data_IF_009391045506
#
_entry.id   IF_009391045506
#
_cell.length_a   1.000
_cell.length_b   1.000
_cell.length_c   1.000
_cell.angle_alpha   90.00
_cell.angle_beta   90.00
_cell.angle_gamma   90.00
#
_symmetry.space_group_name_H-M   'P 1'
#
loop_
_entity.id
_entity.type
_entity.pdbx_description
1 polymer ?
#
# COMPACT_ATOMS: atom_id res chain seq x y z
N UNK A 1 48.49 19.51 31.23
CA UNK A 1 47.50 20.45 31.71
C UNK A 1 46.52 20.33 30.37
N UNK A 2 45.84 19.70 30.47
CA UNK A 2 44.50 19.32 29.36
C UNK A 2 43.05 20.66 29.42
N UNK A 3 43.29 20.90 28.40
CA UNK A 3 42.14 22.40 28.41
C UNK A 3 42.09 22.19 26.68
N UNK A 4 41.31 21.35 26.37
CA UNK A 4 39.27 21.69 25.50
C UNK A 4 39.50 22.74 24.52
N UNK A 5 39.84 21.86 23.46
CA UNK A 5 39.01 22.53 22.36
C UNK A 5 37.26 22.73 22.21
N UNK A 6 36.62 23.45 22.66
CA UNK A 6 34.89 23.67 22.97
C UNK A 6 34.67 24.00 20.93
N UNK A 7 34.41 22.78 20.34
CA UNK A 7 33.76 22.77 19.22
C UNK A 7 32.15 22.80 19.30
N UNK A 8 31.70 24.16 19.21
CA UNK A 8 30.57 24.24 19.23
C UNK A 8 29.97 23.48 17.50
N UNK A 9 29.44 22.45 18.58
CA UNK A 9 28.16 21.72 17.32
C UNK A 9 26.92 22.56 17.14
N UNK A 10 26.84 23.23 16.25
CA UNK A 10 26.02 24.03 15.61
C UNK A 10 24.83 22.91 15.51
N UNK A 11 23.95 22.63 16.19
CA UNK A 11 22.79 21.40 15.97
C UNK A 11 21.68 22.33 14.65
N UNK A 12 22.30 21.96 13.48
CA UNK A 12 21.18 22.32 11.97
C UNK A 12 20.67 21.39 12.01
N UNK A 13 19.24 22.12 12.96
CA UNK A 13 18.16 21.43 12.89
C UNK A 13 17.10 22.03 11.22
N UNK A 14 16.87 20.83 10.67
CA UNK A 14 16.71 21.33 9.47
C UNK A 14 15.58 21.72 9.31
N UNK A 15 14.97 22.96 9.20
CA UNK A 15 13.38 23.46 9.15
C UNK A 15 12.92 23.03 8.00
N UNK A 16 11.96 22.32 8.27
CA UNK A 16 11.08 21.50 7.33
C UNK A 16 10.23 22.52 7.93
N UNK A 17 9.54 23.01 6.63
CA UNK A 17 8.34 24.04 6.43
C UNK A 17 7.47 23.11 7.24
N UNK A 18 6.38 23.45 7.94
CA UNK A 18 5.48 22.59 8.78
C UNK A 18 4.55 22.38 7.58
N UNK A 19 3.98 21.27 6.80
CA UNK A 19 3.13 20.80 5.91
C UNK A 19 2.20 21.34 6.79
N UNK A 20 1.80 21.94 5.07
CA UNK A 20 0.07 22.29 5.74
C UNK A 20 -0.99 21.58 5.71
N UNK A 21 -2.00 21.12 7.27
CA UNK A 21 -2.49 20.25 7.02
C UNK A 21 -3.58 20.16 5.85
N UNK A 22 -3.64 21.27 5.02
CA UNK A 22 -4.52 21.17 3.65
C UNK A 22 -3.64 19.92 2.60
N UNK A 23 -2.32 19.94 2.78
CA UNK A 23 -1.75 18.74 2.03
C UNK A 23 -1.74 17.47 2.41
N UNK A 24 -2.45 17.22 3.62
CA UNK A 24 -2.12 16.02 3.97
C UNK A 24 -3.66 15.82 3.70
N UNK A 25 -4.72 16.18 3.72
CA UNK A 25 -6.62 16.40 3.19
C UNK A 25 -6.47 15.80 2.07
N UNK A 26 -5.95 16.85 0.91
CA UNK A 26 -6.08 16.74 -0.18
C UNK A 26 -5.06 15.35 -1.13
N UNK A 27 -4.03 15.24 -0.49
CA UNK A 27 -3.60 13.53 -0.63
C UNK A 27 -4.65 12.98 -0.26
N UNK A 28 -4.98 12.64 0.77
CA UNK A 28 -5.93 11.76 1.28
C UNK A 28 -7.36 11.88 0.30
N UNK A 29 -7.78 12.86 0.12
CA UNK A 29 -9.58 12.87 -0.88
C UNK A 29 -8.92 12.59 -2.31
N UNK A 30 -7.43 12.80 -2.99
CA UNK A 30 -6.79 12.39 -4.15
C UNK A 30 -7.33 10.75 -4.14
N UNK A 31 -6.05 10.33 -3.14
CA UNK A 31 -6.14 8.49 -3.42
C UNK A 31 -7.88 8.03 -3.14
N UNK A 32 -8.67 8.66 -2.21
CA UNK A 32 -10.15 8.24 -1.92
C UNK A 32 -10.73 8.26 -3.50
N UNK A 33 -10.75 9.00 -4.20
CA UNK A 33 -11.22 9.83 -5.78
C UNK A 33 -10.46 8.31 -5.96
N UNK A 34 -9.50 8.50 -6.47
CA UNK A 34 -8.53 7.42 -7.16
C UNK A 34 -9.27 5.76 -6.67
N UNK A 35 -9.76 5.28 -5.66
CA UNK A 35 -10.09 4.40 -4.84
C UNK A 35 -11.57 4.36 -5.48
N UNK A 36 -12.14 5.71 -5.58
CA UNK A 36 -13.56 5.32 -6.40
C UNK A 36 -13.76 5.19 -7.48
N UNK A 37 -12.71 5.48 -8.34
CA UNK A 37 -12.59 5.34 -10.05
C UNK A 37 -12.39 4.31 -10.43
N UNK A 38 -11.54 3.22 -9.18
CA UNK A 38 -11.31 2.18 -9.70
C UNK A 38 -12.58 1.31 -9.51
N UNK A 39 -13.15 1.61 -8.02
CA UNK A 39 -14.71 1.22 -8.08
C UNK A 39 -15.79 0.92 -9.31
N UNK A 40 -16.04 2.26 -9.52
CA UNK A 40 -16.56 2.65 -10.34
C UNK A 40 -16.12 1.97 -11.82
N UNK A 41 -15.28 0.90 -12.40
CA UNK A 41 -15.10 0.16 -13.29
C UNK A 41 -15.47 -1.24 -12.68
N UNK A 42 -15.87 -1.46 -12.15
CA UNK A 42 -16.69 -2.61 -11.95
C UNK A 42 -17.48 -3.33 -12.43
N UNK A 43 -18.77 -2.09 -13.14
CA UNK A 43 -20.02 -1.97 -14.57
C UNK A 43 -18.96 -2.67 -15.41
N UNK A 44 -17.49 -2.31 -15.75
CA UNK A 44 -17.08 -2.59 -17.12
C UNK A 44 -16.29 -3.80 -16.72
N UNK A 45 -15.44 -4.75 -15.61
CA UNK A 45 -15.04 -5.38 -15.56
C UNK A 45 -15.94 -6.64 -15.70
N UNK A 46 -17.07 -6.86 -15.41
CA UNK A 46 -18.00 -8.30 -16.39
C UNK A 46 -18.90 -7.84 -16.95
N UNK A 47 -19.00 -8.67 -18.26
CA UNK A 47 -18.60 -9.87 -18.50
C UNK A 47 -17.43 -9.78 -19.15
N UNK A 48 -16.34 -11.17 -19.08
CA UNK A 48 -15.29 -11.24 -19.55
C UNK A 48 -15.26 -11.07 -21.14
N UNK A 49 -13.99 -10.33 -21.35
CA UNK A 49 -13.68 -9.77 -22.38
C UNK A 49 -12.71 -10.50 -23.19
N UNK A 50 -13.07 -11.21 -24.50
CA UNK A 50 -11.51 -11.67 -25.15
C UNK A 50 -11.17 -10.62 -26.29
N UNK A 51 -10.53 -11.53 -27.07
CA UNK A 51 -9.28 -10.53 -27.85
C UNK A 51 -8.89 -9.06 -27.93
N UNK A 52 -8.92 -8.69 -28.50
CA UNK A 52 -7.88 -6.92 -28.51
C UNK A 52 -8.32 -6.05 -27.31
N UNK A 53 -9.94 -5.60 -27.06
CA UNK A 53 -10.42 -5.16 -25.56
C UNK A 53 -9.84 -5.78 -24.72
N UNK A 54 -9.79 -7.14 -24.49
CA UNK A 54 -9.10 -7.45 -23.06
C UNK A 54 -7.77 -7.19 -22.70
N UNK A 55 -6.91 -6.79 -24.09
CA UNK A 55 -5.33 -6.26 -24.06
C UNK A 55 -5.76 -4.83 -24.00
N UNK A 56 -6.72 -4.09 -24.12
CA UNK A 56 -6.85 -2.71 -23.43
C UNK A 56 -7.39 -2.68 -22.34
N UNK A 57 -8.29 -3.20 -22.06
CA UNK A 57 -9.08 -3.36 -20.68
C UNK A 57 -7.69 -3.87 -19.50
N UNK A 58 -7.02 -4.83 -20.06
CA UNK A 58 -6.11 -4.62 -18.94
C UNK A 58 -4.83 -4.04 -18.63
N UNK A 59 -4.78 -3.19 -19.43
CA UNK A 59 -3.65 -2.30 -19.60
C UNK A 59 -3.94 -0.78 -18.97
N UNK A 60 -5.71 -0.56 -19.08
CA UNK A 60 -6.28 0.34 -18.72
C UNK A 60 -6.33 0.25 -16.92
N UNK A 61 -6.53 -0.60 -17.07
CA UNK A 61 -6.68 -1.55 -15.10
C UNK A 61 -4.36 -1.43 -14.79
N UNK A 62 -3.94 -1.93 -15.50
CA UNK A 62 -2.69 -1.71 -14.67
C UNK A 62 -2.08 -0.46 -14.58
N UNK A 63 -2.99 0.79 -15.51
CA UNK A 63 -2.82 2.35 -15.36
C UNK A 63 -3.37 2.31 -13.74
N UNK A 64 -4.23 2.45 -13.92
CA UNK A 64 -5.32 2.99 -12.90
C UNK A 64 -4.42 2.77 -11.59
N UNK A 65 -4.23 1.31 -11.11
CA UNK A 65 -3.23 0.33 -10.32
C UNK A 65 -1.48 1.61 -9.83
N UNK A 66 -1.41 1.66 -10.99
CA UNK A 66 -0.03 2.47 -10.72
C UNK A 66 -0.29 4.03 -10.40
N UNK A 67 -0.93 4.78 -10.76
CA UNK A 67 -2.04 5.73 -10.21
C UNK A 67 -2.52 5.99 -8.80
N UNK A 68 -3.21 5.02 -8.29
CA UNK A 68 -3.02 4.73 -7.05
C UNK A 68 -2.23 4.69 -6.28
N UNK A 69 -0.97 3.78 -6.87
CA UNK A 69 0.08 3.47 -5.92
C UNK A 69 1.17 4.69 -5.77
N UNK A 70 1.01 5.46 -6.86
CA UNK A 70 1.53 7.31 -7.23
C UNK A 70 0.78 7.58 -6.05
N UNK A 71 -0.55 8.15 -5.50
CA UNK A 71 -1.26 8.93 -4.92
C UNK A 71 -1.28 8.36 -3.78
N UNK A 72 -1.04 6.84 -3.23
CA UNK A 72 -0.36 6.07 -1.54
C UNK A 72 1.12 6.89 -1.46
N UNK A 73 1.90 7.04 -2.49
CA UNK A 73 3.02 7.86 -2.20
C UNK A 73 3.33 8.94 -1.76
N UNK A 74 2.31 9.58 -2.59
CA UNK A 74 2.08 11.30 -2.51
C UNK A 74 1.70 11.17 -1.10
N UNK A 75 0.95 10.88 -0.52
CA UNK A 75 0.06 10.85 1.00
C UNK A 75 1.16 10.58 2.12
N UNK A 76 1.68 9.42 1.88
CA UNK A 76 3.12 9.32 2.60
C UNK A 76 3.81 10.19 2.85
N UNK A 77 4.42 10.76 1.57
CA UNK A 77 5.30 12.05 1.94
C UNK A 77 4.78 13.01 2.60
N UNK A 78 3.63 13.10 2.38
CA UNK A 78 2.97 14.71 2.91
C UNK A 78 2.56 14.09 4.85
N UNK A 79 2.33 12.68 4.70
CA UNK A 79 2.36 12.86 5.86
C UNK A 79 3.41 11.92 7.01
N UNK A 80 4.23 12.05 6.30
CA UNK A 80 5.71 11.75 6.91
C UNK A 80 6.28 12.59 6.89
N UNK A 81 6.44 13.64 6.41
CA UNK A 81 7.62 14.82 5.93
C UNK A 81 7.81 15.74 7.67
N UNK A 82 6.94 15.59 8.47
CA UNK A 82 7.39 16.71 9.65
C UNK A 82 7.86 15.76 10.64
N UNK A 83 7.74 13.99 10.70
CA UNK A 83 8.37 13.55 11.84
C UNK A 83 9.29 12.70 11.42
N UNK A 84 9.49 12.24 10.00
CA UNK A 84 10.63 11.33 9.63
C UNK A 84 11.20 11.55 8.22
N UNK A 85 11.58 12.74 7.63
CA UNK A 85 12.18 13.21 6.34
C UNK A 85 13.34 12.27 5.92
N UNK A 86 13.85 11.27 6.44
CA UNK A 86 15.04 11.13 6.04
C UNK A 86 14.70 9.18 5.84
N UNK A 87 13.31 8.77 6.04
CA UNK A 87 12.99 7.48 5.88
C UNK A 87 12.61 6.79 4.34
N UNK A 88 11.68 8.15 4.08
CA UNK A 88 11.21 8.10 2.50
C UNK A 88 11.78 8.68 1.60
N UNK A 89 12.75 9.46 1.57
CA UNK A 89 13.20 9.72 0.28
C UNK A 89 14.25 8.67 -0.15
N UNK A 90 14.55 7.51 0.58
CA UNK A 90 15.56 6.66 0.40
C UNK A 90 15.11 4.99 -0.28
N UNK A 91 13.62 5.17 -0.10
CA UNK A 91 12.89 3.50 0.46
C UNK A 91 12.05 4.07 -1.72
N UNK A 92 12.14 3.46 -2.53
CA UNK A 92 11.91 3.98 -3.79
C UNK A 92 10.20 3.43 -3.71
N UNK A 93 10.03 2.19 -3.15
CA UNK A 93 8.32 1.53 -3.36
C UNK A 93 7.76 1.93 -2.01
N UNK A 94 6.24 1.96 -2.54
CA UNK A 94 5.45 1.74 -1.46
C UNK A 94 5.41 1.24 0.02
N UNK A 95 5.53 0.41 -0.74
CA UNK A 95 5.46 -1.74 0.36
C UNK A 95 6.92 -1.02 1.65
N UNK A 96 7.65 -0.94 1.17
CA UNK A 96 8.67 -0.45 1.67
C UNK A 96 8.48 0.93 2.40
N UNK A 97 8.19 1.85 1.85
CA UNK A 97 8.00 2.66 2.68
C UNK A 97 7.04 3.00 3.84
N UNK A 98 5.87 2.05 3.75
CA UNK A 98 4.87 2.01 4.78
C UNK A 98 5.49 0.94 6.13
N UNK A 99 6.71 0.45 5.92
CA UNK A 99 7.39 0.60 7.36
C UNK A 99 7.47 1.39 8.56
N UNK A 100 7.62 2.67 7.91
CA UNK A 100 7.45 3.75 9.22
C UNK A 100 6.45 3.39 9.60
N UNK A 101 5.51 3.19 9.54
CA UNK A 101 4.27 3.16 10.70
C UNK A 101 4.74 1.76 11.72
N UNK A 102 5.26 0.86 11.50
CA UNK A 102 5.41 0.06 12.66
C UNK A 102 5.51 0.62 13.67
N UNK A 103 6.18 1.91 13.96
CA UNK A 103 6.60 2.48 15.37
C UNK A 103 5.40 3.02 16.09
N UNK A 104 4.31 2.86 15.31
CA UNK A 104 2.71 3.36 15.92
C UNK A 104 1.74 2.27 16.22
N UNK A 105 2.39 0.97 15.97
CA UNK A 105 1.56 -0.15 16.56
C UNK A 105 1.18 -1.35 15.66
N UNK A 106 1.04 -0.71 14.20
CA UNK A 106 0.53 -1.43 12.75
C UNK A 106 1.29 -2.84 12.87
N UNK A 107 0.76 -3.57 12.96
CA UNK A 107 1.28 -5.00 11.94
C UNK A 107 1.54 -4.79 10.49
N UNK A 108 2.41 -3.99 9.93
CA UNK A 108 2.70 -3.47 8.39
C UNK A 108 2.76 -5.02 7.61
N UNK A 109 3.09 -5.70 8.02
CA UNK A 109 3.86 -7.11 7.13
C UNK A 109 2.75 -7.58 6.42
N UNK A 110 1.18 -7.59 6.82
CA UNK A 110 0.37 -8.00 5.59
C UNK A 110 0.04 -7.05 4.59
N UNK A 111 0.06 -5.85 5.18
CA UNK A 111 -0.15 -4.62 4.28
C UNK A 111 1.28 -4.97 2.96
N UNK A 112 2.22 -4.74 3.57
CA UNK A 112 3.20 -4.86 3.04
C UNK A 112 3.13 -6.21 1.34
N UNK A 113 3.11 -6.66 2.47
CA UNK A 113 2.91 -8.30 0.98
C UNK A 113 2.09 -7.92 -0.34
N UNK A 114 0.76 -7.56 0.47
CA UNK A 114 -0.25 -7.40 -0.35
C UNK A 114 0.03 -6.19 -1.47
N UNK A 115 0.91 -5.07 -1.06
CA UNK A 115 1.23 -3.86 -1.98
C UNK A 115 2.44 -4.81 -3.19
N UNK A 116 3.35 -5.18 -2.39
CA UNK A 116 4.02 -6.03 -3.20
C UNK A 116 3.35 -7.15 -4.58
N UNK A 117 2.37 -7.67 -3.77
CA UNK A 117 1.77 -8.48 -4.83
C UNK A 117 0.63 -7.62 -6.18
N UNK A 118 -0.14 -5.90 -5.23
CA UNK A 118 -0.20 -5.28 -6.40
C UNK A 118 0.91 -4.62 -7.35
N UNK A 119 2.15 -4.48 -7.13
CA UNK A 119 3.05 -4.19 -7.96
C UNK A 119 3.13 -5.02 -9.16
N UNK A 120 3.47 -6.42 -8.35
CA UNK A 120 3.78 -7.93 -9.62
C UNK A 120 2.12 -7.65 -10.36
N UNK A 121 0.98 -7.12 -9.83
CA UNK A 121 -0.51 -7.29 -10.07
C UNK A 121 -0.33 -6.54 -11.64
N UNK A 122 0.14 -4.89 -11.17
CA UNK A 122 -0.18 -3.81 -12.10
C UNK A 122 0.93 -4.06 -13.16
N UNK A 123 2.13 -4.55 -12.89
CA UNK A 123 3.07 -5.26 -13.94
C UNK A 123 2.59 -5.75 -15.30
N UNK A 124 2.23 -6.97 -14.56
CA UNK A 124 1.40 -7.87 -15.48
C UNK A 124 0.56 -7.40 -16.31
N UNK A 125 -0.45 -6.71 -15.66
CA UNK A 125 -1.76 -6.04 -16.58
C UNK A 125 -1.24 -5.04 -17.52
N UNK A 126 -0.55 -4.25 -17.41
CA UNK A 126 0.18 -3.12 -18.18
C UNK A 126 1.37 -3.46 -19.66
N UNK A 127 2.12 -4.46 -18.79
CA UNK A 127 3.47 -4.75 -19.71
C UNK A 127 2.46 -5.93 -20.56
N UNK A 128 1.99 -7.04 -19.76
CA UNK A 128 1.68 -8.41 -20.23
C UNK A 128 0.97 -8.51 -21.10
N UNK A 129 -0.04 -7.82 -20.65
CA UNK A 129 -1.22 -7.60 -21.03
C UNK A 129 -2.42 -8.45 -20.66
N UNK A 130 -2.11 -8.44 -18.81
CA UNK A 130 -2.85 -9.43 -17.63
C UNK A 130 -2.15 -11.13 -18.61
N UNK A 131 -0.89 -11.30 -19.22
CA UNK A 131 -0.74 -12.36 -19.46
C UNK A 131 0.65 -13.15 -18.28
N UNK A 132 0.45 -14.22 -17.50
CA UNK A 132 1.51 -14.04 -16.49
C UNK A 132 2.12 -15.22 -16.88
N UNK A 133 3.45 -14.56 -17.10
CA UNK A 133 4.53 -14.62 -17.50
C UNK A 133 5.73 -15.52 -16.52
N UNK A 134 5.52 -14.30 -15.09
CA UNK A 134 6.75 -14.96 -14.31
C UNK A 134 5.88 -15.28 -12.68
N UNK A 135 6.18 -15.90 -12.22
CA UNK A 135 5.75 -16.58 -10.54
C UNK A 135 6.65 -15.46 -9.13
N UNK A 136 5.84 -15.36 -8.34
CA UNK A 136 6.29 -14.28 -7.32
C UNK A 136 8.07 -14.27 -7.22
N UNK A 137 8.40 -15.11 -7.55
CA UNK A 137 9.86 -15.23 -7.23
C UNK A 137 10.23 -16.27 -7.94
N UNK A 138 11.70 -16.49 -8.42
CA UNK A 138 12.15 -17.50 -9.65
C UNK A 138 11.99 -18.90 -9.32
N UNK A 139 11.37 -19.72 -10.08
CA UNK A 139 10.89 -20.75 -10.46
C UNK A 139 9.36 -20.88 -9.70
N UNK A 140 8.93 -19.94 -9.25
CA UNK A 140 7.56 -20.27 -8.32
C UNK A 140 6.75 -20.61 -10.08
N UNK A 141 5.75 -20.86 -9.10
CA UNK A 141 4.61 -21.87 -10.53
C UNK A 141 3.19 -20.69 -10.53
N UNK A 142 3.48 -19.66 -9.21
CA UNK A 142 1.98 -19.17 -9.44
C UNK A 142 2.57 -17.40 -8.99
N UNK A 143 1.82 -16.59 -9.82
CA UNK A 143 2.00 -15.22 -9.00
C UNK A 143 0.60 -15.06 -8.58
N UNK A 144 0.88 -14.59 -7.23
CA UNK A 144 0.09 -13.78 -6.38
C UNK A 144 -0.64 -12.39 -6.60
N UNK A 145 -1.89 -12.22 -6.76
CA UNK A 145 -2.29 -10.81 -7.06
C UNK A 145 -2.70 -9.98 -6.19
N UNK A 146 -2.36 -8.74 -6.06
CA UNK A 146 -3.15 -7.64 -4.97
C UNK A 146 -4.37 -7.71 -4.53
N UNK A 147 -5.31 -8.83 -4.71
CA UNK A 147 -6.21 -8.94 -4.41
C UNK A 147 -6.72 -10.34 -3.83
N UNK A 148 -8.23 -10.58 -3.21
CA UNK A 148 -8.53 -11.55 -2.55
C UNK A 148 -8.99 -12.61 -3.43
N UNK A 149 -9.20 -13.57 -3.47
CA UNK A 149 -9.80 -14.85 -4.19
C UNK A 149 -11.26 -14.90 -3.86
N UNK A 150 -12.38 -14.90 -4.22
CA UNK A 150 -13.92 -15.07 -3.69
C UNK A 150 -14.40 -15.50 -2.73
N UNK A 151 -14.72 -15.41 -1.38
CA UNK A 151 -14.78 -15.87 -0.57
C UNK A 151 -13.79 -16.37 0.61
N UNK A 152 -12.23 -16.19 0.43
CA UNK A 152 -11.52 -16.39 0.85
C UNK A 152 -10.69 -15.25 1.59
N UNK A 153 -9.97 -14.75 2.52
CA UNK A 153 -9.07 -14.03 3.09
C UNK A 153 -7.82 -13.59 2.16
N UNK A 154 -7.49 -15.30 1.77
CA UNK A 154 -6.32 -15.47 1.01
C UNK A 154 -6.28 -14.39 -0.56
N UNK A 155 -5.04 -13.82 -0.89
CA UNK A 155 -4.51 -13.63 -2.19
C UNK A 155 -5.01 -14.32 -3.30
N UNK A 156 -5.75 -13.72 -3.84
CA UNK A 156 -5.35 -15.06 -5.73
C UNK A 156 -3.91 -15.51 -5.69
N UNK A 157 -4.25 -16.69 -6.45
CA UNK A 157 -3.33 -16.85 -6.86
C UNK A 157 -3.95 -17.61 -8.67
N UNK A 158 -2.61 -16.56 -9.73
CA UNK A 158 -2.46 -17.41 -11.10
C UNK A 158 -1.36 -18.06 -11.50
N UNK A 159 -1.77 -19.26 -12.43
CA UNK A 159 -0.54 -19.72 -12.47
C UNK A 159 0.38 -19.12 -13.72
N UNK A 160 1.63 -19.82 -13.75
CA UNK A 160 2.35 -19.50 -15.04
C UNK A 160 0.81 -19.86 -16.36
N UNK A 161 1.08 -18.80 -17.49
CA UNK A 161 0.32 -19.17 -18.46
C UNK A 161 -1.07 -18.64 -18.06
N UNK A 162 -1.67 -18.56 -17.40
CA UNK A 162 -2.83 -18.14 -16.95
C UNK A 162 -2.97 -16.42 -17.23
N UNK A 163 -4.43 -16.10 -17.12
CA UNK A 163 -4.59 -15.17 -17.56
C UNK A 163 -5.49 -14.11 -15.90
N UNK A 164 -4.49 -12.84 -16.05
CA UNK A 164 -4.23 -12.37 -14.34
C UNK A 164 -5.97 -11.29 -14.95
N UNK A 165 -6.94 -11.18 -14.83
CA UNK A 165 -7.93 -10.81 -14.63
C UNK A 165 -8.77 -10.28 -13.85
N UNK A 166 -9.01 -9.02 -13.12
CA UNK A 166 -10.45 -8.65 -12.11
C UNK A 166 -11.11 -8.80 -12.13
N UNK A 167 -12.22 -8.97 -11.44
CA UNK A 167 -13.69 -9.09 -11.65
C UNK A 167 -13.97 -7.76 -10.92
N UNK A 168 -15.38 -7.58 -11.18
CA UNK A 168 -15.66 -6.36 -10.54
C UNK A 168 -15.48 -6.47 -8.67
N UNK A 169 -15.87 -7.86 -8.34
CA UNK A 169 -15.32 -8.13 -7.28
C UNK A 169 -13.77 -7.87 -6.49
N UNK A 170 -12.80 -8.07 -7.39
CA UNK A 170 -11.65 -7.90 -7.30
C UNK A 170 -11.31 -6.17 -7.48
N UNK A 171 -12.03 -5.52 -7.99
CA UNK A 171 -12.10 -4.38 -8.45
C UNK A 171 -11.91 -3.38 -6.82
N UNK A 172 -13.75 -3.75 -6.26
CA UNK A 172 -13.88 -3.12 -5.47
C UNK A 172 -13.02 -4.03 -3.89
N UNK A 173 -12.39 -4.82 -3.82
CA UNK A 173 -11.58 -5.28 -3.01
C UNK A 173 -10.32 -4.07 -2.99
N UNK A 174 -9.61 -4.06 -4.03
CA UNK A 174 -8.60 -2.89 -4.08
C UNK A 174 -8.62 -1.85 -3.81
N UNK A 175 -9.97 -1.00 -4.37
CA UNK A 175 -10.54 0.24 -4.06
C UNK A 175 -10.62 0.20 -2.05
N UNK A 176 -11.32 -0.47 -1.57
CA UNK A 176 -11.67 -0.71 -0.39
C UNK A 176 -10.57 -1.09 0.72
N UNK A 177 -9.02 -1.63 -0.24
CA UNK A 177 -7.95 -1.66 0.29
C UNK A 177 -6.96 -0.41 0.31
N UNK A 178 -6.77 0.11 -0.64
CA UNK A 178 -6.28 1.43 -1.03
C UNK A 178 -7.12 2.51 -0.16
N UNK A 179 -8.65 2.88 -0.28
CA UNK A 179 -9.40 3.93 0.64
C UNK A 179 -9.51 3.45 2.41
N UNK A 180 -9.16 2.50 2.75
CA UNK A 180 -8.80 2.11 4.09
C UNK A 180 -7.45 2.49 4.64
N UNK A 181 -6.63 1.95 3.47
CA UNK A 181 -5.25 2.26 4.10
C UNK A 181 -4.86 4.13 3.93
N UNK A 182 -5.13 4.10 3.31
CA UNK A 182 -5.30 6.35 3.61
C UNK A 182 -6.39 6.88 4.58
N UNK A 183 -7.11 6.37 4.73
CA UNK A 183 -7.92 6.49 6.51
C UNK A 183 -7.31 5.79 7.54
N UNK A 184 -6.78 5.00 7.54
CA UNK A 184 -5.90 4.21 8.41
C UNK A 184 -4.16 5.72 8.40
N UNK A 185 -3.78 6.12 7.58
CA UNK A 185 -2.31 6.83 7.21
C UNK A 185 -3.14 8.26 8.12
N UNK A 186 -4.23 7.98 7.82
CA UNK A 186 -4.33 10.08 8.65
C UNK A 186 -4.87 9.62 9.62
N UNK A 187 -5.65 8.89 10.17
CA UNK A 187 -6.31 8.64 11.46
C UNK A 187 -5.36 8.56 12.44
N UNK A 188 -3.90 7.95 11.81
CA UNK A 188 -2.92 7.41 12.91
C UNK A 188 -3.06 5.86 13.97
N UNK A 189 -4.59 5.63 13.62
CA UNK A 189 -5.14 4.62 14.40
C UNK A 189 -4.32 2.93 14.56
N UNK A 190 -3.78 2.27 15.49
CA UNK A 190 -3.41 1.17 15.64
C UNK A 190 -4.73 0.13 15.39
N UNK A 191 -4.18 -0.91 15.13
CA UNK A 191 -4.79 -2.14 14.67
C UNK A 191 -5.99 -2.65 16.22
N UNK A 192 -7.06 -2.13 16.10
CA UNK A 192 -8.19 -2.35 17.46
C UNK A 192 -8.27 -4.08 17.87
N UNK A 193 -7.35 -4.36 16.67
CA UNK A 193 -7.34 -6.42 16.92
C UNK A 193 -6.43 -6.79 17.97
N UNK A 194 -5.72 -6.26 18.14
CA UNK A 194 -3.85 -6.28 18.42
C UNK A 194 -4.26 -6.14 19.81
N UNK A 195 -4.86 -5.00 20.24
CA UNK A 195 -5.38 -4.53 21.60
C UNK A 195 -5.86 -5.45 22.51
N UNK A 196 -6.86 -6.17 22.05
CA UNK A 196 -7.59 -7.22 22.99
C UNK A 196 -6.84 -8.43 23.64
N UNK A 197 -5.65 -9.03 23.33
CA UNK A 197 -4.73 -9.59 23.39
C UNK A 197 -3.91 -9.06 24.10
N UNK A 198 -3.54 -8.09 24.55
CA UNK A 198 -2.67 -7.07 25.63
C UNK A 198 -3.34 -6.58 26.61
N UNK A 199 -4.46 -6.21 26.59
CA UNK A 199 -5.35 -5.71 27.71
C UNK A 199 -5.46 -7.30 28.69
N UNK A 200 -5.56 -8.49 27.86
CA UNK A 200 -5.87 -9.55 28.67
C UNK A 200 -4.49 -10.14 29.78
N UNK A 201 -3.60 -10.00 28.74
CA UNK A 201 -2.33 -10.34 29.96
C UNK A 201 -1.70 -9.52 31.15
N UNK A 202 -2.10 -8.18 30.85
CA UNK A 202 -1.58 -7.19 32.45
C UNK A 202 -2.82 -7.72 33.47
N UNK A 203 -3.72 -8.62 33.75
CA UNK A 203 -4.40 -8.54 34.84
C UNK A 203 -3.56 -9.78 36.17
N UNK A 204 -2.69 -10.13 35.87
CA UNK A 204 -2.11 -11.40 36.64
C UNK A 204 -1.28 -11.31 37.32
N UNK A 205 -0.75 -9.95 37.52
CA UNK A 205 0.25 -9.45 38.59
C UNK A 205 -0.05 -8.45 39.56
N UNK A 206 -0.91 -9.04 40.46
CA UNK A 206 -0.64 -7.97 41.71
C UNK A 206 -1.82 -9.39 42.51
N UNK A 207 -0.95 -9.92 43.31
CA UNK A 207 -0.97 -10.53 44.33
C UNK A 207 0.28 -10.97 44.96
N UNK A 208 0.66 -10.02 46.05
CA UNK A 208 1.17 -10.84 47.09
C UNK A 208 1.85 -9.45 47.38
#
# INVERSE_FOLDING_TARGET
>A
MTGRASAVAARVTPRYPAVPETSVALAHATLQQGARHIAGLAPWADPMVEGPQAVVRARYVGNCLRELDRFLGVLLDVSCLAPRPRLLTLKPDTATRIAVYEADGWDIRPTQRRLRALERSRLCLFHDAGRVGCGDVPQARWLTSGWRDAGSPDLRRYAIGARLRPSALHLHDIAGFYAGLGDRIVSGAPDSRSNRLRLCLRSDTLVS
#
